data_IF_833015812345
#
_entry.id   IF_833015812345
#
_cell.length_a   1.000
_cell.length_b   1.000
_cell.length_c   1.000
_cell.angle_alpha   90.00
_cell.angle_beta   90.00
_cell.angle_gamma   90.00
#
_symmetry.space_group_name_H-M   'P 1'
#
loop_
_entity.id
_entity.type
_entity.pdbx_description
1 polymer ?
#
# COMPACT_ATOMS: atom_id res chain seq x y z
N UNK A 1 -19.62 -7.48 -4.28
CA UNK A 1 -18.25 -6.20 -3.94
C UNK A 1 -17.57 -6.83 -4.91
N UNK A 2 -17.25 -5.61 -6.39
CA UNK A 2 -16.66 -5.37 -6.75
C UNK A 2 -15.25 -4.44 -6.84
N UNK A 3 -14.65 -4.50 -6.52
CA UNK A 3 -13.44 -3.31 -6.42
C UNK A 3 -12.25 -3.18 -7.49
N UNK A 4 -12.13 -1.32 -7.83
CA UNK A 4 -11.71 -0.85 -8.77
C UNK A 4 -10.08 -0.40 -8.20
N UNK A 5 -9.28 -1.00 -8.02
CA UNK A 5 -7.92 -0.37 -7.56
C UNK A 5 -6.95 0.12 -8.57
N UNK A 6 -6.67 1.36 -8.63
CA UNK A 6 -6.18 2.64 -9.35
C UNK A 6 -5.16 3.32 -8.69
N UNK A 7 -4.39 3.70 -9.92
CA UNK A 7 -3.35 5.13 -9.67
C UNK A 7 -3.53 5.64 -10.84
N UNK A 8 -3.18 7.52 -10.46
CA UNK A 8 -3.33 7.50 -12.03
C UNK A 8 -1.71 8.56 -12.08
N UNK A 9 -1.13 8.51 -12.87
CA UNK A 9 0.09 9.04 -13.65
C UNK A 9 -0.06 10.66 -14.29
N UNK A 10 0.92 11.42 -13.64
CA UNK A 10 1.06 12.42 -14.36
C UNK A 10 1.69 12.44 -15.60
N UNK A 11 1.16 12.62 -16.68
CA UNK A 11 2.45 12.20 -18.06
C UNK A 11 3.06 13.90 -17.54
N UNK A 12 4.48 13.62 -18.04
CA UNK A 12 5.72 14.32 -18.31
C UNK A 12 5.72 14.20 -20.45
N UNK A 13 4.54 15.54 -20.69
CA UNK A 13 3.97 14.92 -22.17
C UNK A 13 5.83 15.31 -23.13
N UNK A 14 6.30 14.42 -24.18
CA UNK A 14 7.17 14.78 -24.67
C UNK A 14 6.10 15.81 -26.24
N UNK A 15 7.06 16.89 -26.53
CA UNK A 15 5.99 18.18 -27.35
C UNK A 15 5.88 17.71 -29.14
N UNK A 16 4.90 17.66 -29.43
CA UNK A 16 4.53 18.22 -30.95
C UNK A 16 4.60 19.44 -30.95
N UNK A 17 5.35 19.82 -32.08
CA UNK A 17 5.54 21.39 -32.45
C UNK A 17 3.94 22.02 -33.43
N UNK A 18 3.13 22.46 -33.07
CA UNK A 18 2.48 23.61 -33.78
C UNK A 18 2.23 25.20 -32.83
N UNK A 19 2.57 25.31 -34.16
CA UNK A 19 2.43 26.89 -34.13
C UNK A 19 0.79 27.47 -34.06
N UNK A 20 0.00 27.98 -33.01
CA UNK A 20 -0.53 29.32 -32.67
C UNK A 20 -0.09 29.79 -31.65
N UNK A 21 -0.79 31.40 -31.30
CA UNK A 21 -0.73 31.74 -30.65
C UNK A 21 -1.74 32.20 -29.85
N UNK A 22 -2.18 32.01 -28.58
CA UNK A 22 -2.70 32.61 -27.83
C UNK A 22 -2.26 32.24 -25.90
N UNK A 23 -1.95 32.95 -25.25
CA UNK A 23 -1.59 32.76 -23.98
C UNK A 23 -2.74 32.80 -23.12
N UNK A 24 -3.04 32.40 -22.14
CA UNK A 24 -1.97 32.18 -20.31
C UNK A 24 -1.71 30.76 -20.32
N UNK A 25 -0.86 30.09 -20.34
CA UNK A 25 -0.37 28.62 -19.86
C UNK A 25 0.24 28.57 -18.23
N UNK A 26 -0.20 28.57 -17.85
CA UNK A 26 0.47 28.11 -16.09
C UNK A 26 0.95 26.80 -16.86
N UNK A 27 2.58 27.17 -16.79
CA UNK A 27 3.61 26.21 -17.30
C UNK A 27 4.08 25.78 -15.68
N UNK A 28 3.33 24.65 -15.15
CA UNK A 28 4.21 24.22 -13.99
C UNK A 28 5.20 23.11 -14.68
N UNK A 29 5.97 23.93 -15.22
CA UNK A 29 7.69 22.77 -15.40
C UNK A 29 8.86 23.56 -15.21
N UNK A 30 9.14 24.38 -14.14
CA UNK A 30 10.22 24.38 -13.42
C UNK A 30 10.56 23.81 -12.31
N UNK A 31 11.64 22.86 -12.14
CA UNK A 31 12.44 22.03 -11.10
C UNK A 31 12.80 23.81 -10.28
N UNK A 32 11.85 23.80 -9.57
CA UNK A 32 11.79 24.57 -8.32
C UNK A 32 12.28 23.39 -6.97
N UNK A 33 13.65 23.58 -6.59
CA UNK A 33 14.16 23.25 -5.61
C UNK A 33 13.23 23.45 -4.16
N UNK A 34 11.95 24.13 -4.10
CA UNK A 34 11.02 24.42 -3.76
C UNK A 34 9.73 24.20 -3.44
N UNK A 35 9.83 23.26 -4.67
CA UNK A 35 9.07 22.50 -5.22
C UNK A 35 8.04 21.13 -3.86
N UNK A 36 8.96 20.59 -3.51
CA UNK A 36 9.16 19.30 -3.51
C UNK A 36 8.22 19.35 -1.52
N UNK A 37 7.96 20.41 -1.17
CA UNK A 37 6.55 20.34 0.11
C UNK A 37 5.22 20.55 -0.45
N UNK A 38 4.90 21.74 -1.44
CA UNK A 38 4.02 22.41 -1.98
C UNK A 38 3.43 21.09 -3.19
N UNK A 39 4.02 20.34 -3.74
CA UNK A 39 3.59 19.85 -4.52
C UNK A 39 2.73 18.59 -4.45
N UNK A 40 2.87 17.60 -3.16
CA UNK A 40 2.10 16.64 -2.71
C UNK A 40 0.86 17.35 -2.25
N UNK A 41 0.71 18.93 -1.96
CA UNK A 41 -0.54 19.42 -1.55
C UNK A 41 -1.39 19.98 -2.77
N UNK A 42 -0.42 20.76 -3.67
CA UNK A 42 -1.19 20.77 -4.67
C UNK A 42 -2.47 19.64 -5.99
N UNK A 43 -0.87 18.68 -5.49
CA UNK A 43 -2.12 17.69 -6.08
C UNK A 43 -2.93 16.89 -5.26
N UNK A 44 -2.89 16.76 -3.83
CA UNK A 44 -4.25 16.97 -3.51
C UNK A 44 -5.53 17.16 -3.42
N UNK A 45 -5.18 18.81 -3.52
CA UNK A 45 -5.84 20.17 -3.88
C UNK A 45 -6.63 19.12 -5.20
N UNK A 46 -6.08 19.32 -6.23
CA UNK A 46 -6.06 18.81 -7.71
C UNK A 46 -7.50 17.85 -7.55
N UNK A 47 -6.78 16.55 -7.09
CA UNK A 47 -7.77 15.49 -6.82
C UNK A 47 -8.74 15.08 -6.50
N UNK A 48 -8.77 16.20 -5.21
CA UNK A 48 -9.93 16.60 -4.59
C UNK A 48 -11.19 17.44 -5.49
N UNK A 49 -10.91 18.58 -5.73
CA UNK A 49 -11.80 18.58 -7.49
C UNK A 49 -12.05 17.98 -8.30
N UNK A 50 -11.61 17.40 -9.04
CA UNK A 50 -11.60 16.27 -10.25
C UNK A 50 -12.28 15.14 -9.94
N UNK A 51 -11.62 14.71 -8.40
CA UNK A 51 -12.06 13.06 -8.39
C UNK A 51 -13.04 13.05 -7.45
N UNK A 52 -12.55 13.27 -6.05
CA UNK A 52 -12.99 13.11 -4.70
C UNK A 52 -14.97 13.87 -4.75
N UNK A 53 -14.86 15.05 -5.18
CA UNK A 53 -16.28 15.59 -5.48
C UNK A 53 -16.93 14.95 -6.30
N UNK A 54 -16.49 14.99 -7.75
CA UNK A 54 -17.12 14.06 -8.97
C UNK A 54 -17.76 12.95 -8.22
N UNK A 55 -16.73 11.67 -7.80
CA UNK A 55 -17.07 10.27 -7.81
C UNK A 55 -18.23 10.13 -5.94
N UNK A 56 -17.94 11.62 -5.48
CA UNK A 56 -19.26 12.15 -4.44
C UNK A 56 -21.07 12.04 -5.00
N UNK A 57 -20.33 12.78 -5.96
CA UNK A 57 -21.80 13.10 -6.41
C UNK A 57 -22.11 11.78 -7.64
N UNK A 58 -21.24 11.34 -8.08
CA UNK A 58 -21.89 10.27 -8.91
C UNK A 58 -22.14 8.96 -8.17
N UNK A 59 -21.70 8.42 -6.85
CA UNK A 59 -21.85 7.04 -6.03
C UNK A 59 -23.55 7.88 -5.47
N UNK A 60 -23.45 9.37 -5.34
CA UNK A 60 -25.22 9.47 -4.83
C UNK A 60 -26.21 9.60 -5.81
N UNK A 61 -26.01 9.89 -6.82
CA UNK A 61 -27.01 10.01 -7.88
C UNK A 61 -27.13 8.69 -9.26
N UNK A 62 -26.13 8.23 -9.28
CA UNK A 62 -26.12 7.18 -10.42
C UNK A 62 -25.63 5.80 -9.88
N UNK A 63 -25.13 5.60 -8.69
CA UNK A 63 -24.87 4.46 -7.86
C UNK A 63 -26.54 3.61 -7.62
N UNK A 64 -26.80 2.45 -8.40
CA UNK A 64 -27.47 1.32 -7.66
C UNK A 64 -27.41 0.64 -6.43
N UNK A 65 -26.50 0.75 -6.16
CA UNK A 65 -26.29 -0.19 -4.59
C UNK A 65 -24.75 0.79 -3.75
N UNK A 66 -24.15 0.36 -2.97
CA UNK A 66 -23.42 0.79 -2.01
C UNK A 66 -22.24 1.23 -2.63
N UNK A 67 -21.25 2.20 -3.00
CA UNK A 67 -20.18 2.28 -2.93
C UNK A 67 -19.35 3.16 -2.12
N UNK A 68 -17.82 2.28 -2.13
CA UNK A 68 -17.24 3.20 -1.01
C UNK A 68 -16.30 3.28 -1.70
N UNK A 69 -15.15 4.63 -1.31
CA UNK A 69 -14.31 5.46 -2.34
C UNK A 69 -13.14 5.55 -1.12
N UNK A 70 -11.74 5.14 -1.15
CA UNK A 70 -10.81 5.40 -0.31
C UNK A 70 -9.65 5.62 -1.34
N UNK A 71 -9.40 6.70 -1.16
CA UNK A 71 -7.81 7.48 -2.02
C UNK A 71 -6.89 7.75 -0.86
N UNK A 72 -5.86 7.71 -1.47
CA UNK A 72 -4.51 8.22 -0.51
C UNK A 72 -3.59 8.90 -1.56
N UNK A 73 -3.45 9.98 -1.85
CA UNK A 73 -3.05 10.99 -2.96
C UNK A 73 -3.45 10.49 -4.00
N UNK A 74 -2.46 9.84 -5.03
CA UNK A 74 -2.56 9.17 -6.08
C UNK A 74 -3.42 7.82 -6.47
N UNK A 75 -2.99 7.06 -5.23
CA UNK A 75 -3.89 5.45 -5.33
C UNK A 75 -5.09 5.83 -4.02
N UNK A 76 -6.09 5.09 -4.73
CA UNK A 76 -7.31 4.62 -4.57
C UNK A 76 -7.64 3.66 -5.11
N UNK A 77 -8.99 3.08 -4.03
CA UNK A 77 -9.98 2.03 -4.54
C UNK A 77 -10.75 2.28 -4.08
N UNK A 78 -12.11 1.68 -5.12
CA UNK A 78 -13.19 1.78 -5.05
C UNK A 78 -13.85 0.56 -5.39
N UNK A 79 -14.85 0.51 -4.51
CA UNK A 79 -15.40 -0.68 -3.82
C UNK A 79 -17.19 -0.68 -4.29
N UNK A 80 -18.12 -1.49 -5.06
CA UNK A 80 -18.79 -1.20 -5.25
C UNK A 80 -19.74 -2.39 -4.87
N UNK A 81 -21.34 -2.51 -4.54
CA UNK A 81 -21.81 -3.55 -4.34
C UNK A 81 -21.98 -4.24 -5.63
N UNK A 82 -22.85 -3.59 -6.59
CA UNK A 82 -22.96 -4.16 -7.99
C UNK A 82 -21.57 -4.22 -9.09
N UNK A 83 -21.99 -5.15 -9.82
CA UNK A 83 -20.82 -5.31 -11.32
C UNK A 83 -21.23 -4.03 -12.09
N UNK A 84 -22.05 -4.19 -12.84
CA UNK A 84 -22.29 -2.99 -13.31
C UNK A 84 -22.22 -1.33 -13.28
N UNK A 85 -22.42 -1.14 -11.61
CA UNK A 85 -21.67 0.14 -11.11
C UNK A 85 -20.32 0.53 -11.47
N UNK A 86 -19.60 -0.69 -11.12
CA UNK A 86 -18.01 -0.54 -11.62
C UNK A 86 -17.69 0.12 -12.61
N UNK A 87 -18.18 -1.14 -13.90
CA UNK A 87 -18.20 -0.76 -15.11
C UNK A 87 -18.41 0.38 -15.69
N UNK A 88 -19.71 1.46 -15.40
CA UNK A 88 -20.03 2.36 -15.74
C UNK A 88 -19.13 3.01 -14.81
N UNK A 89 -18.77 3.12 -14.06
CA UNK A 89 -18.05 4.17 -12.83
C UNK A 89 -16.39 4.53 -13.91
N UNK A 90 -16.31 2.84 -14.08
CA UNK A 90 -14.42 3.18 -14.52
C UNK A 90 -14.91 3.71 -16.11
N UNK A 91 -15.85 3.70 -16.80
CA UNK A 91 -15.65 4.63 -18.08
C UNK A 91 -16.38 6.04 -17.92
N UNK A 92 -16.83 6.51 -17.10
CA UNK A 92 -16.92 7.61 -17.13
C UNK A 92 -16.23 8.27 -16.06
N UNK A 93 -15.02 7.59 -14.84
CA UNK A 93 -14.03 8.14 -14.28
C UNK A 93 -12.58 8.23 -15.66
N UNK A 94 -12.51 7.20 -16.73
CA UNK A 94 -11.84 7.55 -17.70
C UNK A 94 -12.11 9.16 -18.35
N UNK A 95 -13.16 9.38 -18.80
CA UNK A 95 -13.54 10.44 -19.37
C UNK A 95 -13.59 11.62 -18.51
N UNK A 96 -14.02 11.45 -17.45
CA UNK A 96 -13.37 12.48 -16.29
C UNK A 96 -12.00 12.80 -16.14
N UNK A 97 -11.74 12.19 -15.74
CA UNK A 97 -9.72 12.40 -15.81
C UNK A 97 -9.26 12.71 -17.12
N UNK A 98 -9.38 12.48 -18.24
CA UNK A 98 -9.00 12.63 -19.41
C UNK A 98 -9.50 14.50 -19.61
N UNK A 99 -10.38 14.58 -19.40
CA UNK A 99 -11.10 16.35 -19.14
C UNK A 99 -9.95 17.08 -18.34
N UNK A 100 -9.38 16.82 -17.59
CA UNK A 100 -8.34 17.31 -16.56
C UNK A 100 -7.08 17.07 -16.78
N UNK A 101 -6.37 16.27 -17.80
CA UNK A 101 -5.08 16.04 -18.44
C UNK A 101 -5.07 14.46 -17.58
N UNK A 102 -5.71 13.91 -16.53
CA UNK A 102 -5.32 13.32 -15.80
C UNK A 102 -5.81 11.83 -16.68
N UNK A 103 -4.69 10.74 -16.54
CA UNK A 103 -5.13 9.11 -17.28
C UNK A 103 -4.80 8.59 -16.26
N UNK A 104 -5.62 7.31 -16.42
CA UNK A 104 -5.33 5.52 -15.27
C UNK A 104 -4.46 5.06 -16.14
N UNK A 105 -3.88 4.94 -14.90
CA UNK A 105 -2.04 3.76 -15.51
C UNK A 105 -2.69 2.17 -15.58
N UNK A 106 -2.66 2.05 -16.88
CA UNK A 106 -3.31 0.96 -17.79
C UNK A 106 -3.17 -0.74 -16.78
N UNK A 107 -1.59 -0.75 -16.33
CA UNK A 107 -0.90 -1.96 -15.94
C UNK A 107 -1.41 -1.52 -13.95
N UNK A 108 -1.83 -0.78 -13.53
CA UNK A 108 -2.17 -0.54 -12.24
C UNK A 108 -3.92 -0.81 -11.78
N UNK A 109 -4.58 -0.27 -13.05
CA UNK A 109 -5.53 -0.20 -12.91
C UNK A 109 -6.63 -1.55 -13.25
N UNK A 110 -7.24 -2.11 -12.17
CA UNK A 110 -8.08 -3.07 -12.72
C UNK A 110 -9.52 -3.05 -11.91
N UNK A 111 -10.22 -4.15 -12.63
CA UNK A 111 -11.96 -4.22 -11.87
C UNK A 111 -11.58 -6.02 -11.49
N UNK A 112 -11.49 -5.78 -10.13
CA UNK A 112 -11.69 -7.63 -9.70
C UNK A 112 -12.97 -7.85 -8.58
N UNK A 113 -12.92 -8.64 -8.68
CA UNK A 113 -14.34 -9.45 -8.14
C UNK A 113 -13.54 -9.88 -6.26
N UNK A 114 -14.43 -8.85 -5.69
CA UNK A 114 -13.48 -9.14 -4.38
C UNK A 114 -14.42 -8.92 -2.94
N UNK A 115 -14.39 -9.62 -1.86
CA UNK A 115 -15.49 -9.21 -0.45
C UNK A 115 -15.92 -10.70 -0.18
N UNK A 116 -17.32 -10.61 0.62
CA UNK A 116 -17.91 -11.48 1.32
C UNK A 116 -18.11 -12.84 0.49
N UNK A 117 -19.28 -12.32 -0.43
CA UNK A 117 -19.29 -13.76 -1.80
C UNK A 117 -18.46 -13.74 -2.57
N UNK A 118 -17.63 -13.29 -3.01
CA UNK A 118 -16.79 -13.41 -4.40
C UNK A 118 -16.09 -14.77 -4.48
N UNK A 119 -15.83 -15.57 -3.27
CA UNK A 119 -15.50 -16.79 -3.22
C UNK A 119 -15.93 -18.10 -3.69
N UNK A 120 -17.63 -17.35 -2.96
CA UNK A 120 -18.98 -18.63 -3.47
C UNK A 120 -19.24 -18.43 -5.05
N UNK A 121 -19.12 -17.22 -5.39
CA UNK A 121 -19.36 -16.62 -7.08
C UNK A 121 -18.72 -17.05 -7.85
N UNK A 122 -17.15 -16.82 -7.49
CA UNK A 122 -16.26 -17.27 -8.61
C UNK A 122 -16.24 -18.77 -8.25
N UNK A 123 -16.64 -19.54 -7.36
CA UNK A 123 -16.32 -20.90 -7.38
C UNK A 123 -17.89 -21.43 -8.02
N UNK A 124 -18.49 -21.13 -8.29
CA UNK A 124 -19.71 -21.43 -8.97
C UNK A 124 -19.68 -21.50 -10.53
N UNK A 125 -18.94 -20.72 -10.87
CA UNK A 125 -18.61 -20.34 -12.13
C UNK A 125 -17.53 -20.99 -12.57
N UNK A 126 -16.90 -21.96 -11.52
CA UNK A 126 -15.79 -23.01 -12.28
C UNK A 126 -14.36 -21.98 -12.33
N UNK A 127 -14.04 -20.68 -11.31
CA UNK A 127 -13.39 -19.78 -11.45
C UNK A 127 -12.50 -19.88 -10.14
N UNK A 128 -10.70 -19.59 -10.20
CA UNK A 128 -10.68 -20.08 -8.81
C UNK A 128 -10.66 -18.80 -7.50
N UNK A 129 -9.79 -19.01 -6.52
CA UNK A 129 -9.67 -17.89 -5.55
C UNK A 129 -10.24 -16.66 -5.74
N UNK A 130 -10.82 -15.92 -5.30
CA UNK A 130 -10.57 -14.65 -5.35
C UNK A 130 -9.63 -13.39 -6.00
N UNK A 131 -9.54 -12.74 -6.28
CA UNK A 131 -8.15 -11.81 -6.43
C UNK A 131 -7.73 -11.14 -5.72
N UNK A 132 -6.92 -10.77 -5.39
CA UNK A 132 -6.23 -9.56 -4.08
C UNK A 132 -5.44 -8.26 -4.99
N UNK A 133 -5.54 -7.41 -3.81
CA UNK A 133 -5.47 -6.20 -4.84
C UNK A 133 -4.10 -5.71 -3.53
N UNK A 134 -3.31 -4.69 -3.79
CA UNK A 134 -2.37 -4.06 -3.58
C UNK A 134 -2.75 -2.45 -3.21
N UNK A 135 -2.63 -2.15 -1.92
CA UNK A 135 -2.96 -0.81 -1.45
C UNK A 135 -2.05 -0.69 -0.28
N UNK A 136 -1.94 0.49 -0.02
CA UNK A 136 -1.12 1.14 0.86
C UNK A 136 0.19 -0.10 1.16
N UNK A 137 0.68 -0.53 0.34
CA UNK A 137 1.91 -1.70 0.89
C UNK A 137 1.83 -2.67 1.67
N UNK A 138 0.06 -3.14 1.76
CA UNK A 138 -0.32 -4.14 2.04
C UNK A 138 -1.45 -4.64 0.79
N UNK A 139 -0.98 -5.99 0.39
CA UNK A 139 -1.82 -7.03 -0.17
C UNK A 139 -3.12 -7.68 0.64
N UNK A 140 -4.05 -7.09 -0.06
CA UNK A 140 -6.07 -7.05 0.96
C UNK A 140 -6.11 -8.73 0.31
N UNK A 141 -6.37 -9.40 1.28
CA UNK A 141 -7.06 -10.89 0.71
C UNK A 141 -8.11 -11.60 1.49
N UNK A 142 -9.21 -11.85 0.50
CA UNK A 142 -10.56 -12.39 1.28
C UNK A 142 -9.96 -13.96 1.24
N UNK A 143 -10.58 -13.82 3.18
CA UNK A 143 -10.32 -14.59 4.03
C UNK A 143 -11.45 -14.93 4.72
N UNK A 144 -11.28 -15.99 5.75
CA UNK A 144 -12.69 -16.44 6.61
C UNK A 144 -11.66 -16.67 8.03
N UNK A 145 -12.84 -16.60 9.40
CA UNK A 145 -12.25 -16.30 10.29
C UNK A 145 -12.07 -17.83 10.91
N UNK A 146 -11.06 -18.22 11.31
CA UNK A 146 -10.73 -19.89 11.61
C UNK A 146 -11.96 -20.62 12.95
N UNK A 147 -12.37 -19.34 13.70
CA UNK A 147 -13.90 -19.92 14.96
C UNK A 147 -14.89 -19.73 14.49
N UNK A 148 -15.15 -19.12 13.08
CA UNK A 148 -17.02 -18.96 12.75
C UNK A 148 -16.77 -18.44 11.54
N UNK A 149 -15.70 -19.06 10.56
CA UNK A 149 -16.30 -19.02 9.49
C UNK A 149 -16.31 -17.96 8.82
N UNK A 150 -16.29 -16.83 9.31
CA UNK A 150 -16.89 -15.53 8.74
C UNK A 150 -16.01 -14.79 7.75
N UNK A 151 -16.60 -14.28 6.85
CA UNK A 151 -15.70 -13.00 5.95
C UNK A 151 -14.60 -12.42 6.81
N UNK A 152 -13.60 -12.50 6.42
CA UNK A 152 -12.36 -11.11 6.84
C UNK A 152 -11.53 -10.96 5.61
N UNK A 153 -11.16 -9.62 5.63
CA UNK A 153 -10.45 -8.82 5.21
C UNK A 153 -8.80 -9.47 5.41
N UNK A 154 -7.86 -9.89 5.32
CA UNK A 154 -6.62 -10.30 5.26
C UNK A 154 -5.93 -9.37 4.63
N UNK A 155 -4.70 -8.46 5.74
CA UNK A 155 -4.07 -7.83 5.01
C UNK A 155 -2.15 -8.00 5.71
N UNK A 156 -1.93 -8.47 4.52
CA UNK A 156 -0.10 -8.82 4.47
C UNK A 156 0.60 -8.12 3.83
N UNK A 157 2.06 -8.05 4.36
CA UNK A 157 2.68 -6.88 3.81
C UNK A 157 2.98 -7.50 2.61
N UNK A 158 3.09 -6.23 1.40
CA UNK A 158 3.43 -6.51 0.42
C UNK A 158 4.60 -6.82 0.01
N UNK A 159 4.80 -8.41 -1.22
CA UNK A 159 5.99 -8.79 -0.86
C UNK A 159 7.17 -8.22 -1.46
N UNK A 160 7.07 -7.77 -2.69
CA UNK A 160 7.82 -6.62 -3.65
C UNK A 160 8.26 -5.85 -2.57
N UNK A 161 7.43 -5.15 -1.77
CA UNK A 161 8.12 -3.54 -0.98
C UNK A 161 8.76 -4.50 -0.13
N UNK A 162 8.33 -5.87 0.65
CA UNK A 162 9.15 -6.08 1.72
C UNK A 162 10.95 -6.41 1.01
N UNK A 163 10.95 -7.16 -0.27
CA UNK A 163 12.15 -7.66 -0.75
C UNK A 163 12.87 -6.49 -1.00
N UNK A 164 12.23 -5.14 -1.48
CA UNK A 164 12.94 -4.42 -1.90
C UNK A 164 13.50 -4.05 -0.48
N UNK A 165 12.63 -3.21 0.44
CA UNK A 165 13.25 -3.52 1.66
C UNK A 165 14.46 -3.71 2.19
N UNK A 166 13.95 -5.36 2.52
CA UNK A 166 15.24 -5.83 2.65
C UNK A 166 16.74 -5.85 1.58
N UNK A 167 16.64 -5.39 0.15
CA UNK A 167 17.40 -5.49 -0.20
C UNK A 167 18.41 -4.33 0.06
N UNK A 168 18.06 -3.27 0.70
CA UNK A 168 17.95 -1.83 0.44
C UNK A 168 18.64 -1.80 2.43
N UNK A 169 18.67 -2.65 2.97
CA UNK A 169 18.76 -3.21 3.99
C UNK A 169 20.09 -3.77 4.22
N UNK A 170 20.17 -5.02 3.64
CA UNK A 170 21.22 -5.17 3.23
C UNK A 170 22.54 -4.39 2.11
N UNK A 171 21.99 -3.52 1.62
CA UNK A 171 23.31 -2.77 1.21
C UNK A 171 23.64 -1.70 1.94
N UNK A 172 23.04 -0.80 2.88
CA UNK A 172 23.42 -0.73 4.05
C UNK A 172 24.26 -1.43 5.41
N UNK A 173 23.83 -2.15 5.44
CA UNK A 173 24.67 -3.40 6.35
C UNK A 173 25.87 -3.52 5.33
N UNK A 174 26.07 -3.69 4.52
CA UNK A 174 27.39 -3.95 3.75
C UNK A 174 28.60 -2.19 4.21
N UNK A 175 27.80 -1.24 3.71
CA UNK A 175 28.22 -0.01 4.34
C UNK A 175 28.82 0.03 5.75
N UNK A 176 28.04 -0.42 7.03
CA UNK A 176 27.97 -0.73 8.10
C UNK A 176 29.20 -1.75 8.64
N UNK A 177 29.60 -2.69 7.57
CA UNK A 177 29.77 -3.93 8.07
C UNK A 177 31.37 -3.85 8.98
N UNK A 178 32.27 -3.07 9.26
CA UNK A 178 33.45 -2.57 10.01
C UNK A 178 32.46 -2.01 11.37
N UNK A 179 31.78 -1.00 11.09
CA UNK A 179 31.40 -0.26 12.30
C UNK A 179 30.94 -1.39 13.78
N UNK A 180 31.48 -1.30 14.85
CA UNK A 180 30.74 -1.88 16.09
C UNK A 180 29.42 -2.87 15.96
N UNK A 181 29.55 -3.79 16.66
CA UNK A 181 28.30 -4.41 17.34
C UNK A 181 27.29 -3.94 17.67
N UNK A 182 27.06 -2.95 18.40
CA UNK A 182 26.13 -2.26 19.13
C UNK A 182 25.49 -1.10 18.24
N UNK A 183 26.69 -0.61 17.52
CA UNK A 183 25.98 0.14 16.52
C UNK A 183 25.15 -0.03 15.40
N UNK A 184 25.78 -1.23 14.65
CA UNK A 184 25.05 -2.31 14.28
C UNK A 184 23.41 -2.65 14.62
N UNK A 185 23.30 -3.45 15.86
CA UNK A 185 22.33 -3.59 16.39
C UNK A 185 21.24 -2.46 16.68
N UNK A 186 21.83 -1.05 17.14
CA UNK A 186 20.90 -0.25 17.64
C UNK A 186 20.42 0.34 16.19
N UNK A 187 21.07 0.42 15.28
CA UNK A 187 20.95 0.71 13.94
C UNK A 187 19.54 -0.17 12.92
N UNK A 188 19.74 -1.33 13.05
CA UNK A 188 18.64 -2.48 13.03
C UNK A 188 17.47 -2.44 13.94
N UNK A 189 18.17 -1.95 15.27
CA UNK A 189 16.50 -2.33 15.65
C UNK A 189 15.93 -0.76 15.40
N UNK A 190 16.14 0.61 15.26
CA UNK A 190 15.72 1.83 14.80
C UNK A 190 14.76 0.97 13.19
N UNK A 191 15.29 0.44 12.15
CA UNK A 191 14.44 -0.08 11.08
C UNK A 191 13.63 -0.93 11.63
N UNK A 192 13.70 -2.03 12.54
CA UNK A 192 12.46 -2.96 12.84
C UNK A 192 10.87 -2.21 13.36
N UNK A 193 11.71 -1.46 14.16
CA UNK A 193 10.56 -0.08 14.80
C UNK A 193 9.96 0.17 14.36
N UNK A 194 10.49 0.99 13.25
CA UNK A 194 9.62 1.72 12.01
C UNK A 194 8.94 0.76 11.11
N UNK A 195 9.60 -0.27 10.90
CA UNK A 195 8.60 -1.45 9.92
C UNK A 195 8.00 -1.99 11.03
N UNK A 196 7.76 -2.15 12.58
CA UNK A 196 6.19 -2.92 12.65
C UNK A 196 5.47 -1.63 12.94
N UNK A 197 6.26 -0.64 13.37
CA UNK A 197 4.84 1.34 13.93
C UNK A 197 4.06 1.14 12.31
N UNK A 198 4.32 0.78 11.04
CA UNK A 198 3.16 0.82 10.21
C UNK A 198 2.68 -0.52 10.02
N UNK A 199 3.58 -1.99 10.02
CA UNK A 199 3.16 -3.29 9.32
C UNK A 199 2.46 -4.15 10.39
N UNK A 200 2.37 -3.57 11.75
CA UNK A 200 1.95 -4.28 12.75
C UNK A 200 0.47 -4.46 13.06
N UNK A 201 -0.27 -4.61 11.64
CA UNK A 201 -1.63 -4.64 12.01
C UNK A 201 -2.11 -6.13 12.04
N UNK A 202 -3.09 -6.22 12.82
CA UNK A 202 -3.87 -7.55 12.84
C UNK A 202 -3.86 -8.79 11.69
N UNK A 203 -3.60 -9.73 11.70
CA UNK A 203 -3.36 -11.10 10.81
C UNK A 203 -1.77 -11.10 10.40
N UNK A 204 -0.62 -10.11 10.37
CA UNK A 204 -0.07 -9.76 9.79
C UNK A 204 1.44 -10.12 10.38
N UNK A 205 1.66 -10.68 11.55
CA UNK A 205 2.70 -11.14 12.23
C UNK A 205 3.72 -12.03 11.74
N UNK A 206 2.63 -13.44 11.02
CA UNK A 206 3.68 -13.82 10.34
C UNK A 206 4.80 -13.25 9.13
N UNK A 207 4.35 -12.08 8.57
CA UNK A 207 5.27 -11.42 7.57
C UNK A 207 6.39 -10.27 8.52
N UNK A 208 6.44 -10.06 9.70
CA UNK A 208 6.68 -9.34 10.46
C UNK A 208 7.98 -10.37 11.19
N UNK A 209 7.78 -11.64 11.53
CA UNK A 209 8.32 -12.45 12.23
C UNK A 209 9.70 -12.84 10.64
N UNK A 210 9.24 -13.09 9.39
CA UNK A 210 9.80 -13.40 8.54
C UNK A 210 10.60 -12.47 8.29
N UNK A 211 9.84 -10.81 8.39
CA UNK A 211 10.88 -9.66 7.86
C UNK A 211 12.39 -10.00 9.25
N UNK A 212 12.08 -10.02 9.88
CA UNK A 212 13.19 -9.87 11.64
C UNK A 212 14.00 -11.20 11.13
N UNK A 213 13.67 -12.26 10.85
CA UNK A 213 14.08 -13.54 10.14
C UNK A 213 15.35 -13.27 9.46
N UNK A 214 14.66 -12.60 8.18
CA UNK A 214 15.77 -11.94 7.11
C UNK A 214 16.74 -11.06 7.71
N UNK A 215 16.79 -9.67 8.51
CA UNK A 215 17.49 -8.94 8.81
C UNK A 215 18.53 -10.01 9.40
N UNK A 216 17.92 -10.44 10.29
CA UNK A 216 18.91 -11.57 11.48
C UNK A 216 19.70 -11.95 10.23
N UNK A 217 19.72 -13.07 9.25
CA UNK A 217 20.32 -14.12 8.35
C UNK A 217 21.13 -12.67 7.34
N UNK A 218 20.85 -11.27 7.48
CA UNK A 218 21.54 -11.06 6.61
C UNK A 218 22.98 -10.29 7.58
N UNK A 219 22.71 -9.78 8.62
CA UNK A 219 23.55 -9.58 10.06
C UNK A 219 24.26 -10.64 10.11
N UNK A 220 23.89 -11.78 10.03
CA UNK A 220 25.16 -13.08 10.27
C UNK A 220 25.95 -13.06 9.22
N UNK A 221 25.70 -12.75 7.84
CA UNK A 221 26.52 -13.29 6.47
C UNK A 221 27.03 -12.06 6.82
N UNK A 222 27.16 -10.80 7.08
CA UNK A 222 27.69 -9.48 7.42
C UNK A 222 28.79 -9.92 7.96
N UNK A 223 28.27 -10.10 9.35
CA UNK A 223 29.45 -10.47 10.89
C UNK A 223 30.51 -11.35 10.14
N UNK A 224 30.02 -12.20 9.59
CA UNK A 224 30.67 -13.33 8.97
C UNK A 224 31.99 -13.06 7.72
N UNK A 225 31.74 -11.87 7.47
CA UNK A 225 32.50 -11.31 6.16
C UNK A 225 33.88 -10.79 6.54
N UNK A 226 33.53 -10.55 8.03
CA UNK A 226 34.63 -9.24 8.65
C UNK A 226 36.18 -10.08 8.91
N UNK A 227 35.85 -11.63 8.68
CA UNK A 227 37.04 -11.96 9.03
C UNK A 227 37.01 -13.47 8.73
N UNK A 228 37.82 -13.74 8.22
CA UNK A 228 38.60 -15.51 7.07
C UNK A 228 38.21 -16.19 8.36
N UNK A 229 38.72 -15.88 9.37
CA UNK A 229 39.31 -16.59 10.56
C UNK A 229 38.03 -16.99 11.64
N UNK A 230 36.82 -15.67 11.53
CA UNK A 230 35.92 -15.94 12.92
C UNK A 230 34.83 -16.45 11.87
N UNK A 231 34.41 -17.86 12.75
CA UNK A 231 32.90 -18.33 12.01
C UNK A 231 31.55 -18.11 13.20
N UNK A 232 31.15 -17.25 13.11
CA UNK A 232 29.60 -17.08 13.64
C UNK A 232 28.86 -18.08 14.13
N UNK A 233 28.77 -18.93 14.84
CA UNK A 233 28.00 -19.57 14.82
C UNK A 233 26.28 -19.31 15.04
N UNK A 234 25.30 -19.73 14.69
CA UNK A 234 24.24 -19.17 14.68
C UNK A 234 23.36 -18.96 16.42
N UNK A 235 23.87 -20.21 17.07
CA UNK A 235 23.67 -19.67 18.46
C UNK A 235 24.31 -18.42 19.01
N UNK A 236 24.94 -17.94 19.33
CA UNK A 236 25.76 -16.21 18.91
C UNK A 236 24.29 -15.52 18.27
N UNK A 237 24.73 -15.36 17.29
CA UNK A 237 23.60 -14.47 16.64
C UNK A 237 22.56 -14.36 17.06
N UNK A 238 21.36 -15.97 17.72
CA UNK A 238 20.52 -15.63 18.01
C UNK A 238 20.42 -14.80 19.59
N UNK A 239 21.59 -15.29 20.31
CA UNK A 239 21.60 -14.45 21.63
C UNK A 239 21.49 -12.96 21.25
N UNK A 240 22.50 -12.30 20.31
CA UNK A 240 23.05 -10.62 19.57
C UNK A 240 21.29 -9.97 19.22
N UNK A 241 20.56 -10.93 18.68
CA UNK A 241 19.23 -10.53 17.91
C UNK A 241 18.12 -10.69 18.99
N UNK A 242 18.33 -11.48 20.29
CA UNK A 242 17.36 -11.25 21.21
C UNK A 242 18.11 -9.55 22.07
N UNK A 243 19.28 -9.66 22.05
CA UNK A 243 19.84 -8.43 22.51
C UNK A 243 19.74 -7.19 21.88
N UNK A 244 19.53 -7.09 20.56
CA UNK A 244 19.61 -5.74 20.02
C UNK A 244 18.07 -5.41 19.23
N UNK A 245 17.53 -6.63 18.80
CA UNK A 245 16.22 -6.72 17.37
C UNK A 245 14.85 -6.84 18.13
N UNK A 246 14.22 -6.09 18.51
CA UNK A 246 12.83 -5.99 19.40
C UNK A 246 12.32 -7.25 18.18
N UNK A 247 11.26 -8.21 19.64
CA UNK A 247 10.66 -8.91 18.65
C UNK A 247 9.25 -8.60 18.22
N UNK A 248 8.92 -9.23 16.81
CA UNK A 248 7.88 -8.66 16.22
C UNK A 248 6.44 -8.89 17.20
N UNK A 249 5.17 -7.75 17.46
CA UNK A 249 4.13 -7.89 18.10
C UNK A 249 2.72 -7.00 17.29
N UNK A 250 1.82 -6.79 17.52
CA UNK A 250 1.02 -6.64 16.58
C UNK A 250 0.68 -5.22 17.82
N UNK A 251 0.52 -4.11 16.64
CA UNK A 251 0.94 -2.58 17.68
C UNK A 251 -0.73 -2.11 17.16
N UNK A 252 -1.21 -2.28 15.85
CA UNK A 252 -2.38 -1.73 15.67
C UNK A 252 -3.84 -2.85 16.43
N UNK A 253 -4.94 -2.13 16.77
CA UNK A 253 -5.94 -2.57 17.14
C UNK A 253 -6.73 -3.17 15.93
N UNK A 254 -7.63 -4.27 16.27
CA UNK A 254 -8.75 -4.69 15.16
C UNK A 254 -9.70 -3.45 14.34
N UNK A 255 -10.05 -3.71 13.21
CA UNK A 255 -10.72 -2.39 12.49
C UNK A 255 -11.79 -2.50 13.24
N UNK A 256 -12.62 -3.01 13.67
CA UNK A 256 -13.79 -3.38 14.95
C UNK A 256 -13.74 -2.37 16.12
N UNK A 257 -12.22 -2.58 16.74
CA UNK A 257 -11.96 -2.23 17.76
C UNK A 257 -12.04 -0.62 17.68
N UNK A 258 -11.52 -0.19 16.54
CA UNK A 258 -11.35 1.02 16.00
C UNK A 258 -12.26 1.86 15.82
N UNK A 259 -13.08 0.95 14.93
CA UNK A 259 -14.59 1.95 14.73
C UNK A 259 -15.51 2.13 15.61
N UNK A 260 -15.39 1.10 16.79
CA UNK A 260 -15.95 1.24 18.16
C UNK A 260 -15.79 2.73 18.45
N UNK A 261 -14.14 2.77 18.90
CA UNK A 261 -13.99 4.26 19.36
C UNK A 261 -14.25 5.03 18.96
N UNK A 262 -14.09 5.66 17.59
CA UNK A 262 -14.90 6.81 17.17
C UNK A 262 -16.19 7.08 16.61
N UNK A 263 -17.00 5.58 16.93
CA UNK A 263 -18.30 6.15 16.27
C UNK A 263 -19.44 6.49 17.03
N UNK A 264 -19.08 6.17 18.27
CA UNK A 264 -20.37 6.71 19.71
C UNK A 264 -21.47 6.42 19.22
N UNK A 265 -21.96 5.25 18.69
CA UNK A 265 -23.11 4.85 18.42
C UNK A 265 -23.85 5.59 17.14
N UNK A 266 -22.73 6.84 16.63
CA UNK A 266 -23.32 7.49 15.39
C UNK A 266 -22.34 6.67 13.98
N UNK A 267 -23.28 5.70 12.62
CA UNK A 267 -22.61 5.84 11.78
C UNK A 267 -21.99 7.03 10.98
N UNK A 268 -20.94 7.00 10.52
CA UNK A 268 -20.43 8.19 9.75
C UNK A 268 -20.97 7.94 7.76
N UNK A 269 -21.67 6.97 7.67
CA UNK A 269 -22.28 6.28 6.79
C UNK A 269 -23.54 6.52 6.65
N UNK A 270 -24.04 7.43 6.15
CA UNK A 270 -25.39 8.06 5.22
C UNK A 270 -25.06 8.67 4.25
#
# INVERSE_FOLDING_TARGET
MTAVSARYAQHSAARPRLKASYKPALRITQRCSFGASVSPLLANIYAHYVLDLWAHQWRTWHAHGDVVIVRWADDFVVGFEHREDAERFWSELRERLAKFGLELHAEKTRLIEFGRHAARDRSARGLGKPETFQFLGFTHICAKTRKSGRFKLRRITDSKRMRAKLLAIKGEMWKRMHHPVPEQGRWLARVLVGHYNYYAVPDNIEALSAFRYRIIRHWLKSLRRRSQKHRMAWTRMDRLADQWLPQPRILHPWPEQRFAAITLGRSPVR
#
